data_IF_497285932226
#
_entry.id   IF_497285932226
#
_cell.length_a   1.000
_cell.length_b   1.000
_cell.length_c   1.000
_cell.angle_alpha   90.00
_cell.angle_beta   90.00
_cell.angle_gamma   90.00
#
_symmetry.space_group_name_H-M   'P 1'
#
loop_
_entity.id
_entity.type
_entity.pdbx_description
1 polymer ?
#
# COMPACT_ATOMS: atom_id res chain seq x y z
N UNK A 1 14.67 -17.51 4.87
CA UNK A 1 13.53 -16.73 4.78
C UNK A 1 13.59 -15.64 5.77
N UNK A 2 14.52 -15.20 6.35
CA UNK A 2 14.84 -13.84 7.32
C UNK A 2 13.86 -12.42 7.45
N UNK A 3 12.79 -12.54 8.01
CA UNK A 3 11.91 -11.14 8.00
C UNK A 3 13.04 -10.21 9.47
N UNK A 4 13.98 -9.71 8.76
CA UNK A 4 14.74 -8.73 9.94
C UNK A 4 14.08 -7.20 9.68
N UNK A 5 13.52 -6.88 10.01
CA UNK A 5 12.62 -6.04 10.02
C UNK A 5 12.91 -5.25 11.05
N UNK A 6 13.96 -4.66 11.40
CA UNK A 6 13.99 -3.99 12.73
C UNK A 6 12.77 -3.13 13.14
N UNK A 7 12.74 -3.29 14.71
CA UNK A 7 11.49 -2.50 14.66
C UNK A 7 11.69 -1.00 14.95
N UNK A 8 10.45 -0.34 14.38
CA UNK A 8 9.99 1.09 14.39
C UNK A 8 10.34 1.71 15.78
N UNK A 9 11.51 1.85 16.05
CA UNK A 9 11.45 2.55 17.80
C UNK A 9 11.11 4.18 17.57
N UNK A 10 10.28 4.48 17.13
CA UNK A 10 9.33 5.50 17.21
C UNK A 10 7.48 5.53 17.17
N UNK A 11 7.15 6.10 17.77
CA UNK A 11 5.63 6.25 18.20
C UNK A 11 4.76 5.59 16.93
N UNK A 12 3.83 4.76 16.87
CA UNK A 12 2.98 3.65 16.20
C UNK A 12 2.58 4.99 15.26
N UNK A 13 2.15 6.30 15.61
CA UNK A 13 0.89 7.15 14.73
C UNK A 13 1.99 8.04 14.18
N UNK A 14 3.48 8.18 13.81
CA UNK A 14 4.25 8.32 13.16
C UNK A 14 4.48 7.78 11.81
N UNK A 15 4.32 5.98 11.56
CA UNK A 15 4.59 5.48 10.80
C UNK A 15 3.59 5.56 10.05
N UNK A 16 4.09 5.91 8.30
CA UNK A 16 3.61 6.03 7.09
C UNK A 16 3.53 4.61 6.71
N UNK A 17 2.62 4.51 5.66
CA UNK A 17 2.36 3.48 4.52
C UNK A 17 4.18 2.98 4.12
N UNK A 18 4.31 4.36 3.60
CA UNK A 18 6.03 3.96 2.88
C UNK A 18 6.85 3.54 3.89
N UNK A 19 6.97 3.93 5.17
CA UNK A 19 7.66 3.23 6.36
C UNK A 19 7.65 1.47 6.53
N UNK A 20 6.61 1.20 5.90
CA UNK A 20 6.37 -0.10 6.11
C UNK A 20 7.06 -1.27 4.87
N UNK A 21 7.51 -2.31 5.38
CA UNK A 21 8.65 -2.86 4.32
C UNK A 21 7.52 -3.32 2.88
N UNK A 22 6.51 -3.81 3.42
CA UNK A 22 5.38 -4.23 2.09
C UNK A 22 5.15 -3.28 1.20
N UNK A 23 5.36 -2.11 1.73
CA UNK A 23 4.82 -0.73 0.54
C UNK A 23 6.21 -1.26 -0.61
N UNK A 24 7.14 -1.71 -0.33
CA UNK A 24 8.10 -1.01 -1.41
C UNK A 24 7.46 -2.17 -2.58
N UNK A 25 6.58 -2.56 -2.51
CA UNK A 25 5.97 -3.61 -3.44
C UNK A 25 4.78 -3.36 -4.20
N UNK A 26 4.88 -2.15 -3.81
CA UNK A 26 4.02 -0.70 -4.29
C UNK A 26 4.23 -0.35 -5.59
N UNK A 27 4.27 -0.71 -6.66
CA UNK A 27 4.90 -0.11 -7.84
C UNK A 27 3.77 0.54 -8.96
N UNK A 28 4.37 1.50 -9.73
CA UNK A 28 3.31 1.71 -11.09
C UNK A 28 3.21 -0.09 -11.74
N UNK A 29 2.01 0.38 -12.28
CA UNK A 29 2.14 -1.04 -13.38
C UNK A 29 1.65 -0.25 -14.21
N UNK A 30 2.45 -1.33 -15.83
CA UNK A 30 2.73 -1.11 -16.85
C UNK A 30 2.87 0.44 -17.39
N UNK A 31 3.39 1.13 -16.57
CA UNK A 31 4.10 2.36 -16.58
C UNK A 31 3.22 3.45 -16.20
N UNK A 32 2.52 3.11 -15.59
CA UNK A 32 0.64 4.16 -15.24
C UNK A 32 1.11 4.23 -13.38
N UNK A 33 0.85 5.92 -12.75
CA UNK A 33 0.37 5.53 -11.99
C UNK A 33 -0.19 4.61 -11.41
N UNK A 34 -0.22 3.91 -9.99
CA UNK A 34 -1.53 2.73 -9.51
C UNK A 34 -1.88 3.22 -8.47
N UNK A 35 -2.59 2.57 -7.92
CA UNK A 35 -3.92 2.94 -6.60
C UNK A 35 -3.72 1.62 -5.82
N UNK A 36 -3.22 1.36 -4.73
CA UNK A 36 -3.31 0.22 -4.34
C UNK A 36 -4.47 -0.04 -2.78
N UNK A 37 -5.20 -0.23 -3.00
CA UNK A 37 -6.52 -0.34 -1.24
C UNK A 37 -6.47 -1.85 -0.90
N UNK A 38 -6.33 -1.67 0.37
CA UNK A 38 -5.93 -2.70 1.51
C UNK A 38 -7.08 -2.73 2.43
N UNK A 39 -8.29 -3.29 2.85
CA UNK A 39 -8.77 -3.55 3.34
C UNK A 39 -8.79 -5.08 4.46
N UNK A 40 -9.17 -5.02 5.50
CA UNK A 40 -9.04 -6.48 6.14
C UNK A 40 -7.79 -6.81 6.01
N UNK A 41 -6.95 -6.31 6.55
CA UNK A 41 -5.50 -7.02 6.03
C UNK A 41 -4.71 -7.67 4.46
N UNK A 42 -5.81 -7.26 3.37
CA UNK A 42 -5.81 -7.70 2.15
C UNK A 42 -5.63 -6.78 1.05
N UNK A 43 -4.64 -6.48 -0.12
CA UNK A 43 -4.85 -5.65 -0.48
C UNK A 43 -5.48 -5.99 -2.07
N UNK A 44 -6.05 -5.21 -2.57
CA UNK A 44 -7.19 -5.58 -3.86
C UNK A 44 -6.11 -5.61 -5.08
N UNK A 45 -6.47 -6.12 -5.84
CA UNK A 45 -5.69 -5.47 -7.57
C UNK A 45 -5.39 -3.83 -7.86
N UNK A 46 -4.54 -4.03 -7.82
CA UNK A 46 -4.33 -1.80 -8.33
C UNK A 46 -5.19 -1.62 -9.44
N UNK A 47 -5.57 -0.45 -9.40
CA UNK A 47 -6.17 0.35 -10.12
C UNK A 47 -5.39 1.72 -10.95
N UNK A 48 -5.53 1.68 -11.82
CA UNK A 48 -4.57 3.06 -12.67
C UNK A 48 -5.30 3.83 -13.44
N UNK A 49 -6.94 3.76 -13.16
CA UNK A 49 -7.99 4.89 -13.21
C UNK A 49 -8.54 5.37 -12.01
N UNK A 50 -8.48 6.62 -12.34
CA UNK A 50 -8.97 7.89 -10.81
C UNK A 50 -10.21 7.09 -10.92
N UNK A 51 -11.35 7.30 -11.61
CA UNK A 51 -12.77 6.57 -11.61
C UNK A 51 -12.51 5.63 -10.72
N UNK A 52 -12.16 4.49 -11.47
CA UNK A 52 -12.06 2.99 -10.44
C UNK A 52 -11.54 3.07 -9.14
N UNK A 53 -10.32 4.02 -8.78
CA UNK A 53 -10.45 4.19 -7.45
C UNK A 53 -11.25 4.14 -6.52
N UNK A 54 -12.13 6.03 -7.07
CA UNK A 54 -13.29 6.33 -6.34
C UNK A 54 -14.47 5.41 -6.36
N UNK A 55 -14.68 4.56 -7.44
CA UNK A 55 -15.66 3.53 -6.88
C UNK A 55 -15.12 2.26 -5.76
N UNK A 56 -14.03 2.07 -5.88
CA UNK A 56 -13.60 1.28 -4.61
C UNK A 56 -13.84 1.74 -3.20
N UNK A 57 -13.94 3.32 -3.43
CA UNK A 57 -13.66 4.02 -1.89
C UNK A 57 -15.22 4.30 -1.37
N UNK A 58 -16.18 4.43 -2.55
CA UNK A 58 -17.25 4.83 -2.17
C UNK A 58 -18.16 3.59 -1.13
N UNK A 59 -17.41 2.19 -1.09
CA UNK A 59 -17.55 1.59 0.17
C UNK A 59 -18.87 1.11 -0.46
#
# INVERSE_FOLDING_TARGET
>A
MAHDAAPSTGPLWLLTPADAAWASEMRPVAGRPAAYLCREFACQAPVTEAAALRALLAG
#
